data_IF_281665570439
#
_entry.id   IF_281665570439
#
_cell.length_a   1.000
_cell.length_b   1.000
_cell.length_c   1.000
_cell.angle_alpha   90.00
_cell.angle_beta   90.00
_cell.angle_gamma   90.00
#
_symmetry.space_group_name_H-M   'P 1'
#
loop_
_entity.id
_entity.type
_entity.pdbx_description
1 polymer ?
#
# COMPACT_ATOMS: atom_id res chain seq x y z
N UNK A 1 20.84 28.87 19.80
CA UNK A 1 20.14 27.58 19.41
C UNK A 1 19.52 27.60 17.56
N UNK A 2 19.46 27.14 16.49
CA UNK A 2 19.21 26.75 15.61
C UNK A 2 17.57 26.35 15.35
N UNK A 3 16.80 26.40 14.91
CA UNK A 3 15.51 25.51 14.95
C UNK A 3 15.83 24.43 14.53
N UNK A 4 16.86 23.80 13.91
CA UNK A 4 16.89 22.57 13.87
C UNK A 4 17.54 21.94 15.09
N UNK A 5 18.42 22.86 15.37
CA UNK A 5 18.65 21.99 17.24
C UNK A 5 17.70 22.05 18.39
N UNK A 6 16.58 23.07 18.21
CA UNK A 6 15.44 23.25 19.02
C UNK A 6 14.64 21.96 18.19
N UNK A 7 14.87 21.46 17.37
CA UNK A 7 14.15 20.43 16.87
C UNK A 7 14.31 19.65 17.18
N UNK A 8 15.31 19.18 17.41
CA UNK A 8 16.50 17.62 18.07
C UNK A 8 16.11 17.78 19.46
N UNK A 9 16.10 19.09 20.38
CA UNK A 9 15.35 18.76 22.27
C UNK A 9 14.20 18.70 21.96
N UNK A 10 13.19 18.81 21.08
CA UNK A 10 11.54 18.18 21.11
C UNK A 10 11.98 16.87 21.24
N UNK A 11 12.24 16.03 19.98
CA UNK A 11 12.51 14.73 19.63
C UNK A 11 13.00 14.03 20.98
N UNK A 12 14.43 14.95 21.83
CA UNK A 12 14.74 13.90 22.54
C UNK A 12 14.02 14.00 24.18
N UNK A 13 13.41 15.17 24.39
CA UNK A 13 12.64 15.09 25.36
C UNK A 13 11.27 13.96 25.02
N UNK A 14 11.02 13.86 23.73
CA UNK A 14 10.20 12.81 23.68
C UNK A 14 10.66 11.50 23.32
N UNK A 15 11.95 11.21 23.80
CA UNK A 15 12.60 9.60 24.03
C UNK A 15 12.53 9.36 23.18
N UNK A 16 12.55 9.64 21.79
CA UNK A 16 12.63 9.26 20.39
C UNK A 16 14.20 8.74 20.36
N UNK A 17 14.18 7.29 19.95
CA UNK A 17 15.75 7.01 19.82
C UNK A 17 16.92 7.29 19.15
N UNK A 18 17.91 7.93 19.08
CA UNK A 18 19.36 8.54 19.37
C UNK A 18 19.11 8.50 17.15
N UNK A 19 19.03 7.36 16.62
CA UNK A 19 18.79 7.18 15.17
C UNK A 19 17.52 7.77 14.42
N UNK A 20 17.03 8.32 15.33
CA UNK A 20 15.86 9.15 14.57
C UNK A 20 15.82 10.35 15.16
N UNK A 21 16.83 11.05 16.07
CA UNK A 21 16.96 12.44 16.31
C UNK A 21 18.07 13.32 15.06
N UNK A 22 18.15 12.46 14.24
CA UNK A 22 19.37 12.99 13.09
C UNK A 22 18.70 14.90 12.59
N UNK A 23 19.60 15.30 11.35
CA UNK A 23 19.02 16.49 10.85
C UNK A 23 17.75 16.10 9.86
N UNK A 24 17.81 14.92 9.14
CA UNK A 24 16.52 14.65 8.18
C UNK A 24 15.48 14.49 9.20
N UNK A 25 15.45 14.14 10.38
CA UNK A 25 14.09 13.69 11.08
C UNK A 25 13.61 15.30 12.16
N UNK A 26 15.19 16.09 12.23
CA UNK A 26 14.58 17.26 12.58
C UNK A 26 13.36 18.15 11.13
N UNK A 27 13.99 17.90 10.04
CA UNK A 27 13.80 18.64 9.21
C UNK A 27 12.16 17.92 9.08
N UNK A 28 12.41 17.07 9.07
CA UNK A 28 10.65 16.28 8.83
C UNK A 28 9.30 16.81 9.61
N UNK A 29 10.43 16.90 10.97
CA UNK A 29 9.40 17.21 11.49
C UNK A 29 8.48 18.73 11.94
N UNK A 30 10.02 19.77 11.64
CA UNK A 30 9.50 21.05 11.07
C UNK A 30 8.81 21.46 9.68
N UNK A 31 8.51 20.26 9.00
CA UNK A 31 8.32 20.74 7.78
C UNK A 31 6.46 20.46 7.82
N UNK A 32 6.73 19.24 8.70
CA UNK A 32 5.35 18.33 9.24
C UNK A 32 4.36 20.33 9.84
N UNK A 33 5.15 20.38 11.20
CA UNK A 33 5.03 21.71 11.65
C UNK A 33 4.48 22.79 10.96
N UNK A 34 5.55 22.92 9.67
CA UNK A 34 5.18 24.43 8.83
C UNK A 34 6.28 25.41 9.41
N UNK A 35 7.35 25.56 10.12
CA UNK A 35 8.11 25.95 10.75
C UNK A 35 9.13 26.54 10.01
N UNK A 36 9.68 27.55 9.47
CA UNK A 36 10.85 27.96 9.05
C UNK A 36 11.96 28.67 10.30
N UNK A 37 12.69 29.04 9.97
CA UNK A 37 14.03 29.09 11.12
C UNK A 37 13.36 30.82 11.84
N UNK A 38 12.43 31.59 11.19
CA UNK A 38 12.06 32.76 11.68
C UNK A 38 10.73 32.68 12.41
N UNK A 39 10.06 31.78 12.22
CA UNK A 39 8.64 31.41 12.54
C UNK A 39 8.61 31.18 14.85
N UNK A 40 7.70 31.41 14.39
CA UNK A 40 7.04 31.59 16.09
C UNK A 40 6.60 29.66 16.42
N UNK A 41 7.24 29.18 17.56
CA UNK A 41 6.42 27.70 18.07
C UNK A 41 5.35 27.40 17.82
N UNK A 42 4.35 28.51 17.91
CA UNK A 42 3.21 28.86 18.62
C UNK A 42 2.62 28.73 16.97
N UNK A 43 3.17 29.35 15.52
CA UNK A 43 2.21 29.47 14.54
C UNK A 43 2.54 28.02 14.11
N UNK A 44 2.85 27.23 14.25
CA UNK A 44 2.74 25.34 14.05
C UNK A 44 1.96 25.24 13.66
N UNK A 45 1.51 24.74 12.25
CA UNK A 45 0.06 23.82 12.10
C UNK A 45 0.30 22.38 11.69
N UNK A 46 -0.88 21.42 11.26
CA UNK A 46 -0.77 20.48 10.45
C UNK A 46 -1.50 20.53 9.32
N UNK A 47 -1.31 21.25 8.12
CA UNK A 47 -1.54 20.84 6.80
C UNK A 47 -1.39 19.40 6.10
N UNK A 48 -1.96 19.25 5.35
CA UNK A 48 -1.53 17.61 4.60
C UNK A 48 -0.40 18.15 3.52
N UNK A 49 0.19 16.80 3.58
CA UNK A 49 1.83 17.94 3.14
C UNK A 49 2.24 16.26 2.07
N UNK A 50 3.27 16.13 1.39
CA UNK A 50 3.74 15.11 0.69
C UNK A 50 4.97 14.87 1.03
N UNK A 51 5.49 13.39 0.98
CA UNK A 51 7.03 13.72 0.96
C UNK A 51 7.54 14.40 0.47
N UNK A 52 7.52 14.93 -0.75
CA UNK A 52 7.87 15.56 -1.73
C UNK A 52 8.05 17.39 -1.35
N UNK A 53 6.93 17.37 -0.90
CA UNK A 53 6.27 18.36 -0.08
C UNK A 53 7.62 18.99 1.21
N UNK A 54 7.92 17.77 2.03
CA UNK A 54 8.39 17.74 2.79
C UNK A 54 10.07 18.15 2.36
N UNK A 55 10.73 17.22 1.51
CA UNK A 55 11.72 17.21 0.72
C UNK A 55 12.17 18.72 0.36
N UNK A 56 11.01 19.19 -0.68
CA UNK A 56 10.97 20.58 -0.95
C UNK A 56 11.10 21.59 0.18
N UNK A 57 10.25 21.70 0.80
CA UNK A 57 10.60 22.48 2.56
C UNK A 57 11.90 22.57 3.05
N UNK A 58 12.60 21.20 3.28
CA UNK A 58 13.90 20.96 4.16
C UNK A 58 14.88 21.93 3.07
N UNK A 59 15.17 21.48 1.93
CA UNK A 59 15.81 22.19 1.11
C UNK A 59 15.80 23.84 0.53
N UNK A 60 14.27 24.28 0.89
CA UNK A 60 14.49 25.46 1.22
C UNK A 60 14.45 26.76 2.22
N UNK A 61 14.29 25.68 3.26
CA UNK A 61 14.19 26.59 4.65
C UNK A 61 15.76 26.37 5.65
N UNK A 62 16.37 25.09 5.24
CA UNK A 62 17.09 24.43 6.35
C UNK A 62 18.75 24.08 5.45
N UNK A 63 18.48 24.59 4.03
CA UNK A 63 19.87 24.35 3.41
C UNK A 63 20.30 23.04 2.95
N UNK A 64 19.55 22.29 3.33
CA UNK A 64 19.77 21.11 2.22
C UNK A 64 19.76 20.56 1.31
N UNK A 65 20.28 19.50 0.54
CA UNK A 65 20.39 19.24 -0.83
C UNK A 65 19.69 18.15 -1.23
N UNK A 66 18.77 17.52 -0.10
CA UNK A 66 18.25 16.11 -0.46
C UNK A 66 17.38 16.33 -2.15
N UNK A 67 17.98 15.34 -3.00
CA UNK A 67 17.28 14.60 -3.72
C UNK A 67 15.98 14.11 -3.60
N UNK A 68 15.64 14.33 -5.45
CA UNK A 68 13.92 14.04 -5.42
C UNK A 68 13.99 12.11 -5.13
N UNK A 69 15.10 11.42 -5.73
CA UNK A 69 14.75 10.33 -5.04
C UNK A 69 15.57 9.80 -3.86
N UNK A 70 15.56 10.62 -3.14
CA UNK A 70 15.60 10.44 -1.18
C UNK A 70 14.15 10.42 -0.47
N UNK A 71 13.17 9.91 -1.19
CA UNK A 71 11.57 9.50 -1.06
C UNK A 71 11.66 8.79 0.16
N UNK A 72 12.13 7.57 -0.87
CA UNK A 72 12.11 6.40 0.47
C UNK A 72 13.00 6.21 1.44
N UNK A 73 13.82 6.73 1.58
CA UNK A 73 14.71 7.34 2.75
C UNK A 73 14.31 7.88 4.08
N UNK A 74 13.38 9.44 3.54
CA UNK A 74 12.47 10.01 4.03
C UNK A 74 11.77 8.99 4.95
N UNK A 75 10.71 8.48 4.54
CA UNK A 75 9.96 7.67 4.41
C UNK A 75 10.52 6.73 5.27
N UNK A 76 10.78 5.87 5.29
CA UNK A 76 11.90 4.48 6.05
C UNK A 76 12.36 5.06 7.25
N UNK A 77 13.02 6.41 7.47
CA UNK A 77 14.05 6.78 8.24
C UNK A 77 13.36 7.53 9.20
N UNK A 78 12.00 8.26 8.72
CA UNK A 78 11.63 9.61 9.80
C UNK A 78 10.34 9.01 9.77
N UNK A 79 9.60 9.40 8.38
CA UNK A 79 8.02 8.82 8.75
C UNK A 79 7.77 7.90 8.93
N UNK A 80 7.54 6.82 8.83
CA UNK A 80 7.76 5.40 9.26
C UNK A 80 7.32 5.48 10.83
N UNK A 81 8.49 5.92 11.30
CA UNK A 81 8.54 6.13 12.66
C UNK A 81 7.98 6.96 13.56
N UNK A 82 7.70 8.01 13.06
CA UNK A 82 6.83 9.23 13.77
C UNK A 82 5.25 9.03 13.42
N UNK A 83 5.28 8.63 12.34
CA UNK A 83 3.36 7.56 12.54
C UNK A 83 3.20 6.94 13.60
N UNK A 84 4.26 5.85 13.47
CA UNK A 84 3.87 4.87 14.71
C UNK A 84 3.97 5.11 15.75
N UNK A 85 4.76 6.21 16.42
CA UNK A 85 4.52 6.97 17.45
C UNK A 85 3.37 7.60 17.86
N UNK A 86 2.91 7.70 16.77
CA UNK A 86 1.64 9.07 16.80
C UNK A 86 1.92 10.15 16.78
N UNK A 87 3.28 10.64 16.54
CA UNK A 87 3.73 12.18 16.23
C UNK A 87 2.97 12.78 14.85
N UNK A 88 2.66 11.71 13.47
CA UNK A 88 2.20 12.23 12.66
C UNK A 88 1.12 11.28 12.08
N UNK A 89 -0.23 11.74 11.18
CA UNK A 89 -0.80 10.68 11.26
C UNK A 89 -0.41 10.67 9.47
N UNK A 90 -1.63 9.73 8.70
CA UNK A 90 -1.55 9.58 6.83
C UNK A 90 -3.09 9.66 6.66
N UNK A 91 -3.18 10.35 6.05
CA UNK A 91 -4.39 10.17 4.96
C UNK A 91 -5.31 8.74 4.59
N UNK A 92 -5.16 8.04 4.82
CA UNK A 92 -5.60 6.21 4.75
C UNK A 92 -5.53 6.36 3.61
N UNK A 93 -4.75 6.90 2.08
CA UNK A 93 -4.84 6.38 1.30
C UNK A 93 -3.54 5.41 0.95
N UNK A 94 -3.80 4.48 -0.32
CA UNK A 94 -2.58 3.83 -0.51
C UNK A 94 -1.03 4.65 -0.75
N UNK A 95 -0.03 3.94 0.06
CA UNK A 95 1.15 4.64 0.03
C UNK A 95 1.93 4.94 -1.81
N UNK A 96 1.71 4.62 -2.72
CA UNK A 96 1.96 4.83 -3.68
C UNK A 96 1.23 6.08 -4.49
N UNK A 97 0.06 6.49 -4.18
CA UNK A 97 -1.11 7.14 -4.77
C UNK A 97 -0.36 8.35 -4.39
N UNK A 98 -0.65 9.09 -5.78
CA UNK A 98 0.11 10.49 -5.80
C UNK A 98 -0.36 11.72 -4.63
N UNK A 99 -1.80 11.55 -4.27
CA UNK A 99 -2.64 11.70 -3.33
C UNK A 99 -2.48 11.20 -1.69
N UNK A 100 -1.43 10.61 -1.39
CA UNK A 100 -0.82 9.87 -0.06
C UNK A 100 -0.22 11.26 0.36
N UNK A 101 -0.77 11.95 1.69
CA UNK A 101 -0.04 12.63 2.51
C UNK A 101 -0.04 12.30 4.05
N UNK A 102 0.54 13.28 4.38
CA UNK A 102 0.78 13.08 6.04
C UNK A 102 0.76 14.29 6.86
N UNK A 103 0.21 14.78 7.78
CA UNK A 103 -0.13 15.60 9.02
C UNK A 103 0.59 15.24 10.20
N UNK A 104 0.89 16.08 10.97
CA UNK A 104 1.10 16.24 12.80
C UNK A 104 -0.37 15.72 12.92
N UNK A 105 -0.97 14.78 14.13
CA UNK A 105 -1.50 14.69 15.26
C UNK A 105 -1.84 16.09 15.74
N UNK A 106 -3.15 15.98 16.27
CA UNK A 106 -3.82 17.51 17.05
C UNK A 106 -3.24 17.29 18.30
N UNK A 107 -2.38 16.80 18.99
CA UNK A 107 -1.85 16.24 20.00
C UNK A 107 0.11 16.56 19.73
N UNK A 108 0.23 16.49 19.05
CA UNK A 108 1.62 16.38 18.85
C UNK A 108 1.45 18.37 17.90
N UNK A 109 0.81 18.73 17.55
CA UNK A 109 0.76 20.03 17.40
C UNK A 109 0.86 21.07 18.61
N UNK A 110 0.15 20.17 19.20
CA UNK A 110 -0.53 21.19 20.64
C UNK A 110 0.95 21.19 21.26
N UNK A 111 1.72 20.55 21.09
CA UNK A 111 2.72 19.71 22.25
C UNK A 111 3.59 21.25 21.56
N UNK A 112 3.98 20.91 20.05
CA UNK A 112 4.75 22.02 19.29
C UNK A 112 4.70 23.77 19.38
N UNK A 113 3.26 23.56 19.58
CA UNK A 113 2.98 24.85 19.48
C UNK A 113 3.25 25.73 21.41
N UNK A 114 3.30 24.58 21.91
CA UNK A 114 3.49 25.15 23.55
C UNK A 114 5.59 25.43 23.58
N UNK A 115 6.15 24.34 22.85
CA UNK A 115 7.69 24.95 23.08
C UNK A 115 8.18 26.34 23.17
N UNK A 116 8.91 26.00 24.34
CA UNK A 116 9.54 27.18 24.54
C UNK A 116 8.58 28.62 24.88
N UNK A 117 7.96 28.11 25.62
CA UNK A 117 6.29 28.49 26.57
C UNK A 117 6.54 28.09 28.30
N UNK A 118 5.93 28.56 28.89
CA UNK A 118 6.01 28.22 30.66
C UNK A 118 5.16 27.07 30.09
N UNK A 119 4.43 26.69 30.07
CA UNK A 119 3.26 25.34 29.39
C UNK A 119 4.14 24.77 28.72
N UNK A 120 5.10 24.33 28.22
CA UNK A 120 5.96 23.49 27.50
C UNK A 120 6.03 22.06 28.50
N UNK A 121 6.71 22.28 29.64
CA UNK A 121 6.68 21.26 30.76
C UNK A 121 5.80 20.06 31.45
N UNK A 122 4.63 21.39 31.21
CA UNK A 122 2.89 20.19 31.69
C UNK A 122 2.37 20.11 30.51
N UNK A 123 2.92 20.29 28.93
CA UNK A 123 1.84 19.72 27.83
C UNK A 123 3.13 18.20 27.84
N UNK A 124 4.20 18.52 27.82
CA UNK A 124 5.35 17.53 27.45
C UNK A 124 5.06 16.39 28.45
N UNK A 125 4.67 16.67 29.92
CA UNK A 125 4.21 15.65 30.58
C UNK A 125 2.81 15.13 30.16
N UNK A 126 1.85 15.79 29.98
CA UNK A 126 0.54 15.28 29.76
C UNK A 126 0.98 14.51 28.71
N UNK A 127 1.71 15.20 27.21
CA UNK A 127 2.02 14.37 25.70
C UNK A 127 2.16 12.62 26.25
N UNK A 128 3.57 12.52 26.61
CA UNK A 128 4.08 11.55 27.34
C UNK A 128 2.93 10.45 28.73
N UNK A 129 2.69 10.96 29.38
CA UNK A 129 1.39 10.51 30.26
C UNK A 129 0.59 9.28 29.15
N UNK A 130 -0.15 9.81 28.21
CA UNK A 130 -1.05 9.22 27.40
C UNK A 130 -0.26 8.89 26.39
N UNK A 131 0.96 9.01 26.29
CA UNK A 131 1.43 8.97 24.99
C UNK A 131 1.16 7.15 23.95
N UNK A 132 0.88 6.20 25.22
CA UNK A 132 0.59 4.69 24.67
C UNK A 132 -0.77 4.80 24.50
N UNK A 133 -1.51 5.23 24.98
CA UNK A 133 -2.80 5.38 24.67
C UNK A 133 -3.08 5.94 23.00
N UNK A 134 -2.56 7.08 22.88
CA UNK A 134 -2.67 7.59 21.58
C UNK A 134 -1.91 6.87 20.12
N UNK A 135 -0.78 6.24 20.46
CA UNK A 135 -0.39 5.26 20.11
C UNK A 135 -1.23 3.90 19.28
N UNK A 136 -1.86 3.62 20.57
CA UNK A 136 -3.24 2.69 20.51
C UNK A 136 -4.03 3.34 19.25
N UNK A 137 -4.52 4.43 19.67
CA UNK A 137 -5.60 5.11 19.26
C UNK A 137 -5.37 5.49 17.96
N UNK A 138 -3.96 6.03 17.80
CA UNK A 138 -3.88 5.84 16.11
C UNK A 138 -3.48 4.53 15.22
N UNK A 139 -2.99 3.56 15.64
CA UNK A 139 -3.33 2.32 15.16
C UNK A 139 -4.46 1.87 14.71
N UNK A 140 -5.62 2.09 16.30
CA UNK A 140 -6.96 1.26 15.47
C UNK A 140 -7.31 2.21 14.54
N UNK A 141 -7.04 3.28 14.68
CA UNK A 141 -7.38 4.41 13.02
C UNK A 141 -7.06 3.85 12.00
N UNK A 142 -6.07 3.63 11.62
CA UNK A 142 -5.37 2.64 11.07
C UNK A 142 -5.84 1.08 10.70
N UNK A 143 -5.80 0.62 11.45
CA UNK A 143 -6.66 -0.64 11.24
C UNK A 143 -8.12 -0.76 10.53
N UNK A 144 -9.43 0.23 11.39
CA UNK A 144 -10.11 0.79 11.04
C UNK A 144 -10.63 0.87 9.23
N UNK A 145 -9.01 1.43 8.75
CA UNK A 145 -9.31 2.13 7.73
C UNK A 145 -8.67 0.67 6.75
N UNK A 146 -8.39 -0.57 7.18
CA UNK A 146 -8.06 -1.74 6.49
C UNK A 146 -9.37 -2.40 5.81
N UNK A 147 -9.66 -3.34 5.03
CA UNK A 147 -10.36 -3.72 4.06
C UNK A 147 -10.96 -5.00 4.68
N UNK A 148 -11.89 -5.51 5.96
CA UNK A 148 -11.73 -7.08 5.77
C UNK A 148 -12.31 -7.86 4.77
N UNK A 149 -11.66 -8.98 4.68
CA UNK A 149 -12.14 -9.65 3.53
C UNK A 149 -12.24 -11.22 4.33
N UNK A 150 -12.98 -11.73 3.73
CA UNK A 150 -12.77 -13.39 4.03
C UNK A 150 -12.18 -14.68 3.19
N UNK A 151 -11.09 -14.97 3.20
CA UNK A 151 -10.18 -15.89 2.53
C UNK A 151 -10.37 -17.48 3.16
N UNK A 152 -10.42 -18.30 2.24
CA UNK A 152 -10.40 -19.70 2.40
C UNK A 152 -11.29 -20.07 4.02
N UNK A 153 -12.58 -19.45 4.45
CA UNK A 153 -13.06 -19.10 5.71
C UNK A 153 -12.36 -18.71 6.64
N UNK A 154 -11.09 -18.31 6.49
CA UNK A 154 -10.50 -17.09 7.73
C UNK A 154 -10.59 -15.98 7.37
N UNK A 155 -10.74 -15.00 8.43
CA UNK A 155 -10.71 -13.40 8.60
C UNK A 155 -9.42 -12.61 8.46
N UNK A 156 -9.23 -11.93 7.15
CA UNK A 156 -8.06 -11.03 6.65
C UNK A 156 -8.35 -9.81 6.59
N UNK A 157 -7.40 -8.98 6.50
CA UNK A 157 -7.45 -7.75 5.77
C UNK A 157 -6.93 -7.16 4.97
N UNK A 158 -7.48 -6.56 4.18
CA UNK A 158 -6.01 -5.76 3.31
C UNK A 158 -5.89 -4.57 3.47
N UNK A 159 -4.67 -4.21 3.20
CA UNK A 159 -4.54 -2.88 3.59
C UNK A 159 -5.14 -1.73 2.38
N UNK A 160 -5.27 -0.12 3.00
CA UNK A 160 -6.27 0.62 2.27
C UNK A 160 -5.60 0.66 0.64
N UNK A 161 -6.05 0.81 -0.38
CA UNK A 161 -5.84 1.06 -1.54
C UNK A 161 -6.45 0.28 -2.94
N UNK A 162 -6.89 1.05 -4.05
CA UNK A 162 -7.51 0.33 -4.94
C UNK A 162 -7.19 -0.97 -6.03
N UNK A 163 -5.85 -1.11 -5.24
CA UNK A 163 -5.48 -2.31 -6.27
C UNK A 163 -5.89 -3.40 -5.50
N UNK A 164 -5.83 -3.47 -3.33
CA UNK A 164 -6.42 -4.36 -2.38
C UNK A 164 -8.06 -4.12 -2.34
N UNK A 165 -8.49 -3.07 -3.40
CA UNK A 165 -9.83 -3.31 -2.87
C UNK A 165 -10.37 -4.25 -4.19
N UNK A 166 -9.47 -4.07 -6.09
CA UNK A 166 -9.74 -5.10 -6.61
C UNK A 166 -9.57 -6.51 -6.24
N UNK A 167 -8.51 -6.76 -5.65
CA UNK A 167 -8.41 -8.30 -5.27
C UNK A 167 -9.13 -8.81 -4.13
N UNK A 168 -9.71 -7.66 -2.99
CA UNK A 168 -10.93 -8.48 -2.58
C UNK A 168 -12.18 -8.60 -3.43
N UNK A 169 -12.03 -7.57 -4.54
CA UNK A 169 -13.55 -7.84 -5.39
C UNK A 169 -12.95 -9.44 -6.26
N UNK A 170 -12.17 -9.80 -5.99
CA UNK A 170 -11.60 -10.95 -6.85
C UNK A 170 -12.09 -12.01 -5.75
N UNK A 171 -11.74 -12.11 -4.61
CA UNK A 171 -12.13 -12.89 -3.92
C UNK A 171 -13.70 -12.80 -3.07
N UNK A 172 -14.52 -11.75 -3.18
CA UNK A 172 -16.07 -11.58 -2.65
C UNK A 172 -16.59 -11.93 -3.96
N UNK A 173 -16.34 -11.61 -5.49
CA UNK A 173 -17.43 -11.61 -6.25
C UNK A 173 -16.97 -12.58 -7.38
N UNK A 174 -15.77 -12.21 -7.71
CA UNK A 174 -14.95 -12.95 -9.35
C UNK A 174 -15.36 -14.42 -8.55
N UNK A 175 -14.93 -14.57 -7.48
CA UNK A 175 -14.62 -16.13 -7.17
C UNK A 175 -15.62 -17.46 -7.45
N UNK A 176 -16.82 -16.65 -6.47
CA UNK A 176 -17.87 -17.20 -5.84
C UNK A 176 -18.89 -17.43 -7.41
N UNK A 177 -18.23 -16.65 -8.48
CA UNK A 177 -19.34 -16.87 -9.89
C UNK A 177 -18.47 -17.56 -10.58
N UNK A 178 -17.20 -17.73 -10.53
CA UNK A 178 -16.49 -17.68 -12.22
C UNK A 178 -15.16 -19.16 -11.35
N UNK A 179 -15.07 -18.94 -10.84
CA UNK A 179 -14.42 -19.89 -9.63
C UNK A 179 -15.14 -20.76 -8.31
N UNK A 180 -16.51 -21.39 -8.82
CA UNK A 180 -17.05 -21.86 -6.83
C UNK A 180 -16.13 -22.78 -6.11
N UNK A 181 -16.10 -22.82 -4.94
CA UNK A 181 -15.78 -23.62 -4.15
C UNK A 181 -13.68 -23.65 -4.24
N UNK A 182 -13.46 -22.33 -5.32
CA UNK A 182 -12.09 -22.77 -5.17
C UNK A 182 -11.15 -22.08 -4.04
N UNK A 183 -10.01 -22.66 -3.88
CA UNK A 183 -9.52 -22.18 -2.53
C UNK A 183 -8.28 -21.65 -3.34
N UNK A 184 -7.96 -19.91 -2.71
CA UNK A 184 -6.77 -19.46 -2.59
C UNK A 184 -6.03 -19.54 -2.50
N UNK A 185 -4.65 -19.82 -3.05
CA UNK A 185 -3.81 -20.38 -2.85
C UNK A 185 -2.39 -19.21 -2.35
N UNK A 186 -2.86 -18.18 -3.45
CA UNK A 186 -2.47 -17.11 -2.85
C UNK A 186 -2.87 -15.83 -3.49
N UNK A 187 -2.40 -14.73 -2.56
CA UNK A 187 -2.79 -13.70 -2.93
C UNK A 187 -1.88 -12.32 -2.10
N UNK A 188 -1.35 -11.52 -2.41
CA UNK A 188 -0.84 -10.77 -1.99
C UNK A 188 -1.85 -9.25 -1.50
N UNK A 189 -0.77 -8.71 -0.75
CA UNK A 189 -0.99 -7.09 -0.25
C UNK A 189 0.06 -6.25 -0.73
N UNK A 190 -0.44 -4.66 -0.79
CA UNK A 190 0.79 -3.76 -1.22
C UNK A 190 1.39 -3.44 0.06
N UNK A 191 1.04 -3.69 1.34
CA UNK A 191 2.13 -3.53 2.50
C UNK A 191 2.70 -5.28 2.86
N UNK A 192 1.68 -5.88 2.85
CA UNK A 192 2.18 -7.56 3.43
C UNK A 192 2.26 -7.81 2.18
N UNK A 193 3.65 -8.38 1.89
CA UNK A 193 3.74 -8.82 0.33
C UNK A 193 3.03 -10.17 0.48
N UNK A 194 3.09 -11.17 1.09
CA UNK A 194 2.56 -12.38 1.07
C UNK A 194 1.28 -12.21 2.26
N UNK A 195 -0.16 -12.17 1.50
CA UNK A 195 -1.36 -12.28 2.76
C UNK A 195 -1.36 -13.43 2.65
N UNK A 196 -1.91 -13.99 2.38
CA UNK A 196 -2.10 -16.02 1.85
C UNK A 196 -1.18 -16.12 0.58
N UNK A 197 -0.37 -17.44 1.47
CA UNK A 197 -0.07 -18.43 0.30
C UNK A 197 0.52 -19.90 1.06
N UNK A 198 -0.07 -20.93 0.24
CA UNK A 198 0.35 -22.43 0.48
C UNK A 198 1.03 -22.92 -0.35
N UNK A 199 2.30 -22.42 0.00
CA UNK A 199 3.36 -23.16 -0.06
C UNK A 199 3.23 -24.59 -0.57
N UNK A 200 3.11 -25.43 0.71
CA UNK A 200 2.65 -27.15 0.43
C UNK A 200 1.62 -27.68 -0.68
N UNK A 201 0.86 -26.61 -0.64
CA UNK A 201 -0.28 -27.17 -2.07
C UNK A 201 0.39 -26.92 -3.43
N UNK A 202 0.83 -25.25 -3.27
CA UNK A 202 1.52 -24.82 -4.55
C UNK A 202 2.52 -25.94 -5.25
N UNK A 203 3.76 -26.31 -3.98
CA UNK A 203 4.16 -27.25 -4.69
C UNK A 203 3.58 -28.82 -4.92
N UNK A 204 2.92 -29.33 -3.86
CA UNK A 204 1.66 -30.62 -4.80
C UNK A 204 1.32 -30.51 -5.96
N UNK A 205 1.03 -29.07 -6.68
CA UNK A 205 0.40 -28.92 -7.41
C UNK A 205 2.02 -28.62 -8.56
N UNK A 206 2.93 -28.50 -8.62
CA UNK A 206 4.17 -28.59 -9.13
C UNK A 206 4.28 -27.39 -9.40
N UNK A 207 3.93 -26.19 -8.95
CA UNK A 207 4.78 -24.90 -9.11
C UNK A 207 5.96 -25.16 -8.38
N UNK A 208 7.44 -24.25 -9.65
CA UNK A 208 8.70 -24.11 -9.13
C UNK A 208 8.77 -22.71 -9.06
N UNK A 209 8.53 -22.28 -7.68
CA UNK A 209 8.93 -20.78 -7.05
C UNK A 209 9.97 -20.34 -6.97
N UNK A 210 10.96 -19.65 -7.03
CA UNK A 210 12.00 -18.88 -6.78
C UNK A 210 11.93 -17.89 -6.08
N UNK A 211 13.37 -17.22 -5.74
CA UNK A 211 13.44 -16.01 -5.31
C UNK A 211 12.87 -14.95 -6.16
N UNK A 212 12.66 -14.91 -7.15
CA UNK A 212 12.98 -13.79 -8.43
C UNK A 212 11.96 -14.16 -8.78
N UNK A 213 10.99 -15.02 -8.65
CA UNK A 213 9.89 -15.23 -9.38
C UNK A 213 8.43 -14.07 -8.87
N UNK A 214 8.08 -13.46 -9.55
CA UNK A 214 6.51 -13.03 -9.34
C UNK A 214 5.00 -13.68 -9.58
N UNK A 215 4.85 -13.76 -8.41
CA UNK A 215 3.85 -14.46 -8.67
C UNK A 215 2.39 -13.52 -8.90
N UNK A 216 1.47 -13.77 -9.50
CA UNK A 216 0.14 -13.32 -9.73
C UNK A 216 -0.20 -13.06 -8.76
N UNK A 217 -1.46 -11.88 -8.99
CA UNK A 217 -1.59 -11.07 -7.62
C UNK A 217 -2.44 -12.00 -7.08
N UNK A 218 -3.28 -12.92 -7.59
CA UNK A 218 -4.28 -13.78 -7.07
C UNK A 218 -4.17 -14.95 -7.68
N UNK A 219 -4.00 -16.34 -6.95
CA UNK A 219 -4.03 -17.59 -7.11
C UNK A 219 -5.26 -18.25 -6.59
N UNK A 220 -6.30 -18.72 -7.48
CA UNK A 220 -7.19 -19.65 -6.84
C UNK A 220 -7.24 -20.95 -7.84
N UNK A 221 -7.14 -22.33 -7.43
CA UNK A 221 -7.73 -23.75 -7.42
C UNK A 221 -8.78 -24.04 -6.81
N UNK A 222 -9.53 -24.75 -8.56
CA UNK A 222 -11.05 -25.26 -8.38
C UNK A 222 -10.82 -26.74 -8.33
N UNK A 223 -10.79 -27.20 -7.20
CA UNK A 223 -10.05 -29.04 -7.54
C UNK A 223 -10.41 -29.79 -8.50
N UNK A 224 -12.24 -29.81 -7.73
CA UNK A 224 -13.64 -30.56 -8.49
C UNK A 224 -13.22 -30.36 -10.42
N UNK A 225 -12.88 -29.28 -10.93
CA UNK A 225 -12.47 -29.16 -11.92
C UNK A 225 -10.88 -29.53 -12.53
N UNK A 226 -9.79 -29.38 -11.66
CA UNK A 226 -8.39 -28.97 -11.33
C UNK A 226 -8.14 -28.21 -12.51
N UNK A 227 -8.55 -26.77 -12.06
CA UNK A 227 -8.22 -25.89 -12.99
C UNK A 227 -7.69 -24.74 -11.81
N UNK A 228 -6.73 -23.87 -12.44
CA UNK A 228 -6.25 -23.02 -11.95
C UNK A 228 -6.28 -21.44 -12.68
N UNK A 229 -6.62 -20.92 -11.86
CA UNK A 229 -7.08 -19.23 -12.21
C UNK A 229 -5.65 -18.11 -11.93
N UNK A 230 -4.94 -17.77 -12.46
CA UNK A 230 -4.00 -16.90 -12.59
C UNK A 230 -4.37 -15.39 -12.67
N UNK A 231 -4.62 -14.45 -11.88
CA UNK A 231 -5.31 -13.36 -11.98
C UNK A 231 -4.38 -12.17 -11.75
N UNK A 232 -4.47 -11.27 -12.56
CA UNK A 232 -3.88 -9.84 -12.73
C UNK A 232 -4.83 -8.79 -12.54
N UNK A 233 -4.32 -8.24 -10.90
CA UNK A 233 -5.35 -7.02 -10.78
C UNK A 233 -4.86 -5.92 -11.33
N UNK A 234 -5.45 -5.06 -12.62
CA UNK A 234 -5.05 -3.81 -12.70
C UNK A 234 -5.22 -2.58 -12.38
N UNK A 235 -4.54 -2.09 -11.82
CA UNK A 235 -5.08 -0.69 -11.62
C UNK A 235 -4.24 0.61 -12.27
N UNK A 236 -2.91 0.39 -12.65
CA UNK A 236 -1.96 1.22 -13.34
C UNK A 236 -1.15 0.49 -14.32
N UNK A 237 -0.57 -0.79 -13.89
CA UNK A 237 0.18 -1.67 -14.95
C UNK A 237 -0.33 -2.80 -14.14
N UNK A 238 0.23 -3.47 -15.51
CA UNK A 238 0.69 -5.46 -15.15
C UNK A 238 -0.71 -5.69 -15.33
N UNK A 239 -1.31 -5.88 -17.08
CA UNK A 239 -2.13 -6.63 -17.42
C UNK A 239 -1.64 -7.96 -17.93
N UNK A 240 -2.50 -9.53 -18.22
CA UNK A 240 -2.22 -10.82 -18.59
C UNK A 240 -1.67 -9.67 -19.97
N UNK A 241 -0.72 -9.93 -20.27
CA UNK A 241 0.62 -9.40 -21.70
C UNK A 241 0.90 -10.75 -21.89
N UNK A 242 1.45 -11.14 -22.99
CA UNK A 242 2.34 -12.21 -23.30
C UNK A 242 3.40 -12.79 -22.69
N UNK A 243 3.97 -11.42 -22.27
CA UNK A 243 5.36 -11.83 -21.50
C UNK A 243 5.03 -12.25 -20.15
N UNK A 244 3.53 -11.95 -19.88
CA UNK A 244 3.24 -12.13 -18.59
C UNK A 244 2.95 -13.63 -18.41
N UNK A 245 1.73 -13.65 -19.53
CA UNK A 245 1.59 -15.43 -19.59
C UNK A 245 3.02 -16.30 -19.17
N UNK A 246 3.91 -16.05 -19.79
CA UNK A 246 5.26 -17.03 -20.66
C UNK A 246 6.00 -17.08 -19.26
N UNK A 247 5.68 -15.71 -18.42
CA UNK A 247 6.90 -16.11 -16.63
C UNK A 247 6.28 -17.10 -16.12
N UNK A 248 4.37 -16.76 -16.13
CA UNK A 248 3.94 -17.52 -15.18
C UNK A 248 3.60 -19.29 -16.03
N UNK A 249 3.91 -19.59 -17.08
CA UNK A 249 4.20 -21.11 -17.58
C UNK A 249 5.71 -21.39 -17.39
N UNK A 250 6.61 -20.56 -17.13
CA UNK A 250 8.03 -21.14 -16.92
C UNK A 250 7.94 -21.35 -15.34
N UNK A 251 7.17 -20.95 -14.66
CA UNK A 251 6.69 -21.02 -13.27
C UNK A 251 6.44 -22.39 -13.18
N UNK A 252 5.47 -22.62 -13.80
CA UNK A 252 4.06 -23.67 -13.38
C UNK A 252 4.51 -25.05 -14.70
N UNK A 253 5.72 -24.68 -15.48
CA UNK A 253 5.82 -25.89 -16.29
C UNK A 253 5.72 -27.34 -15.68
N UNK A 254 5.93 -27.59 -14.34
CA UNK A 254 5.09 -29.42 -13.48
C UNK A 254 3.79 -29.18 -13.57
N UNK A 255 3.27 -28.35 -13.90
CA UNK A 255 1.70 -28.23 -13.41
C UNK A 255 0.80 -28.93 -14.46
N UNK A 256 -0.12 -30.19 -14.34
CA UNK A 256 -1.20 -30.67 -14.97
C UNK A 256 -2.30 -29.83 -14.72
N UNK A 257 -2.84 -29.05 -14.16
CA UNK A 257 -4.20 -28.53 -14.07
C UNK A 257 -4.35 -27.82 -14.72
N UNK A 258 -5.65 -27.20 -15.33
CA UNK A 258 -6.00 -26.87 -16.45
C UNK A 258 -5.61 -25.02 -16.32
N UNK A 259 -5.18 -24.25 -17.15
CA UNK A 259 -4.71 -22.90 -16.85
C UNK A 259 -5.30 -21.88 -16.74
N UNK A 260 -5.80 -20.91 -16.39
CA UNK A 260 -6.87 -19.77 -16.83
C UNK A 260 -6.40 -18.75 -16.09
N UNK A 261 -6.04 -17.49 -17.54
CA UNK A 261 -5.35 -16.10 -17.20
C UNK A 261 -6.51 -15.15 -17.28
N UNK A 262 -6.89 -14.76 -16.14
CA UNK A 262 -7.56 -13.38 -15.73
C UNK A 262 -6.54 -11.96 -15.41
N UNK A 263 -7.31 -11.12 -16.42
CA UNK A 263 -7.07 -10.05 -16.47
C UNK A 263 -7.99 -9.14 -15.68
N UNK A 264 -8.40 -8.82 -14.14
CA UNK A 264 -9.63 -8.06 -13.51
C UNK A 264 -9.31 -6.63 -13.59
N UNK A 265 -10.25 -5.74 -13.78
CA UNK A 265 -10.61 -3.92 -13.82
C UNK A 265 -11.02 -3.51 -12.71
N UNK A 266 -11.06 -2.63 -11.95
CA UNK A 266 -12.58 -2.00 -11.54
C UNK A 266 -13.23 -1.41 -12.18
N UNK A 267 -13.05 -0.92 -12.84
CA UNK A 267 -14.42 -0.38 -13.67
C UNK A 267 -13.66 -0.23 -15.52
N UNK A 268 -14.42 0.01 -16.13
CA UNK A 268 -14.61 -0.52 -17.64
C UNK A 268 -13.63 0.65 -18.52
N UNK A 269 -13.29 1.87 -17.67
CA UNK A 269 -12.38 3.26 -17.79
C UNK A 269 -10.94 2.12 -17.91
N UNK A 270 -10.86 1.96 -17.07
CA UNK A 270 -9.49 1.19 -16.89
C UNK A 270 -9.19 0.12 -17.69
N UNK A 271 -9.87 -0.56 -18.05
CA UNK A 271 -9.77 -1.52 -18.93
C UNK A 271 -9.84 -1.38 -20.39
N UNK A 272 -10.03 0.19 -20.82
CA UNK A 272 -9.97 0.32 -22.07
C UNK A 272 -8.82 0.88 -22.40
N UNK A 273 -7.34 1.40 -20.88
CA UNK A 273 -6.99 1.93 -21.26
C UNK A 273 -5.82 0.83 -21.58
N UNK A 274 -5.76 -0.34 -21.40
CA UNK A 274 -5.16 -1.91 -21.22
C UNK A 274 -5.28 -2.76 -22.26
N UNK A 275 -6.59 -2.64 -22.99
CA UNK A 275 -6.84 -3.59 -24.00
C UNK A 275 -6.19 -3.75 -24.70
N UNK A 276 -5.44 -3.06 -25.47
CA UNK A 276 -4.21 -3.23 -26.56
C UNK A 276 -3.21 -4.45 -25.86
N UNK A 277 -2.96 -4.01 -24.84
CA UNK A 277 -1.88 -4.94 -24.25
C UNK A 277 -2.53 -6.25 -23.77
N UNK A 278 -3.40 -6.97 -23.77
CA UNK A 278 -3.99 -8.25 -23.44
C UNK A 278 -3.47 -9.16 -24.59
N UNK A 279 -3.22 -10.39 -23.97
CA UNK A 279 -3.10 -11.58 -25.04
C UNK A 279 -4.41 -12.17 -25.30
N UNK A 280 -4.29 -13.10 -25.89
CA UNK A 280 -5.06 -13.67 -26.52
C UNK A 280 -5.16 -15.35 -25.78
N UNK A 281 -5.99 -16.05 -25.74
CA UNK A 281 -6.22 -17.23 -24.61
C UNK A 281 -6.68 -16.53 -23.72
N UNK A 282 -7.16 -15.05 -22.95
CA UNK A 282 -7.48 -14.93 -21.86
C UNK A 282 -8.87 -14.21 -21.45
N UNK A 283 -8.89 -14.24 -19.93
CA UNK A 283 -10.24 -13.89 -19.64
C UNK A 283 -10.20 -12.21 -18.92
N UNK A 284 -11.15 -11.50 -18.70
CA UNK A 284 -11.23 -10.11 -18.56
C UNK A 284 -12.22 -10.08 -17.63
N UNK A 285 -12.40 -9.47 -16.58
CA UNK A 285 -12.94 -9.35 -15.61
C UNK A 285 -13.13 -7.90 -15.42
N UNK A 286 -14.53 -7.15 -14.79
CA UNK A 286 -14.41 -5.68 -14.23
C UNK A 286 -15.61 -6.13 -13.37
N UNK A 287 -15.47 -5.68 -11.71
CA UNK A 287 -15.79 -5.44 -11.01
C UNK A 287 -16.82 -4.55 -10.78
N UNK A 288 -17.37 -3.85 -11.99
CA UNK A 288 -18.39 -2.31 -11.57
C UNK A 288 -19.31 -3.42 -12.35
N UNK A 289 -18.74 -4.86 -13.00
CA UNK A 289 -20.04 -5.76 -13.85
C UNK A 289 -19.75 -6.96 -13.60
N UNK A 290 -19.97 -7.60 -12.24
CA UNK A 290 -19.41 -8.55 -11.71
C UNK A 290 -19.89 -9.80 -12.11
N UNK A 291 -21.18 -9.75 -12.66
CA UNK A 291 -21.56 -11.28 -13.47
C UNK A 291 -21.39 -11.75 -14.89
N UNK A 292 -20.16 -10.60 -15.56
CA UNK A 292 -20.10 -10.54 -16.85
C UNK A 292 -18.31 -10.85 -17.19
N UNK A 293 -18.16 -12.01 -17.79
CA UNK A 293 -16.77 -11.84 -18.37
C UNK A 293 -16.39 -11.38 -19.98
N UNK A 294 -15.46 -10.79 -20.61
CA UNK A 294 -15.27 -10.62 -21.52
C UNK A 294 -14.10 -11.90 -21.95
N UNK A 295 -14.38 -12.35 -23.41
CA UNK A 295 -13.49 -13.88 -23.77
C UNK A 295 -12.79 -13.57 -24.87
N UNK A 296 -11.45 -13.42 -24.43
CA UNK A 296 -10.18 -12.80 -25.90
C UNK A 296 -10.05 -14.54 -26.32
N UNK A 297 -10.36 -15.28 -26.36
CA UNK A 297 -10.21 -16.96 -26.43
C UNK A 297 -11.37 -17.30 -28.12
N UNK A 298 -12.19 -16.40 -28.86
CA UNK A 298 -12.34 -16.79 -30.05
C UNK A 298 -11.59 -17.48 -30.97
N UNK A 299 -12.47 -18.55 -31.40
CA UNK A 299 -12.08 -19.57 -32.57
C UNK A 299 -11.76 -18.39 -34.12
N UNK A 300 -10.70 -18.76 -34.39
CA UNK A 300 -10.08 -18.10 -35.63
C UNK A 300 -11.14 -17.60 -36.03
N UNK A 301 -11.60 -16.31 -37.13
CA UNK A 301 -12.70 -16.11 -38.07
C UNK A 301 -12.44 -16.38 -39.56
N UNK A 302 -13.07 -17.46 -39.64
CA UNK A 302 -13.29 -18.32 -41.25
C UNK A 302 -14.82 -18.07 -42.13
N UNK A 303 -15.77 -17.10 -41.40
CA UNK A 303 -16.41 -16.70 -42.22
C UNK A 303 -17.75 -16.72 -41.54
N UNK A 304 -18.56 -16.53 -41.46
CA UNK A 304 -20.25 -16.21 -40.99
C UNK A 304 -20.34 -17.47 -40.29
N UNK A 305 -21.07 -17.52 -38.71
CA UNK A 305 -21.49 -18.43 -38.65
C UNK A 305 -22.66 -18.87 -38.99
N UNK A 306 -23.16 -20.28 -39.65
CA UNK A 306 -24.57 -20.50 -39.88
C UNK A 306 -24.91 -21.21 -38.85
#
# INVERSE_FOLDING_TARGET
MSKLEKAKEILSSLKVPAKQQNGMCCCVLLAMANLTEKQAWGSAANNWIRIHDVIAFANSNYGTTYAENSRETFRKQAMHHFRNAAFIEDNGKATNSPNYRYRLTDEMLHLIQSFGTADWERSLARFMENHDSLVDLYASKRTMRKMPVKINGEDFTFSPGKHNQLQKAIIEEFAPRFAPNSECLYVGDTTEKDLVKNVDKLHALGFEITLHDKMPDVVLYAEDKDWLYFIESVTSVGPMEPKRIKEIEEMTTGVKAGKIYVTAFLDFKTFKQFSESLAWETEVWIADMPDHMIHLNGDKFLGPRI
#
